data_IF_431028789701
#
_entry.id   IF_431028789701
#
_cell.length_a   1.000
_cell.length_b   1.000
_cell.length_c   1.000
_cell.angle_alpha   90.00
_cell.angle_beta   90.00
_cell.angle_gamma   90.00
#
_symmetry.space_group_name_H-M   'P 1'
#
loop_
_entity.id
_entity.type
_entity.pdbx_description
1 polymer ?
#
# COMPACT_ATOMS: atom_id res chain seq x y z
N UNK A 1 -4.59 6.67 -26.14
CA UNK A 1 -4.45 6.52 -24.52
C UNK A 1 -3.29 5.91 -24.65
N UNK A 2 -1.86 6.26 -23.66
CA UNK A 2 -0.86 5.72 -23.65
C UNK A 2 -1.02 4.72 -22.62
N UNK A 3 -1.45 3.49 -23.24
CA UNK A 3 -1.40 1.80 -22.77
C UNK A 3 -0.49 2.11 -21.27
N UNK A 4 0.42 2.77 -21.90
CA UNK A 4 1.92 2.46 -20.26
C UNK A 4 1.15 3.45 -18.80
N UNK A 5 0.39 4.09 -19.38
CA UNK A 5 0.06 5.39 -18.15
C UNK A 5 -1.52 4.59 -17.25
N UNK A 6 -2.36 3.95 -18.42
CA UNK A 6 -3.50 3.09 -17.73
C UNK A 6 -2.97 2.16 -17.15
N UNK A 7 -2.02 1.00 -17.36
CA UNK A 7 -1.87 0.30 -17.20
C UNK A 7 -0.98 -0.19 -15.57
N UNK A 8 0.03 1.14 -15.69
CA UNK A 8 0.36 2.13 -14.29
C UNK A 8 -0.24 2.51 -13.02
N UNK A 9 -1.46 3.33 -13.79
CA UNK A 9 -2.67 4.07 -12.43
C UNK A 9 -3.41 3.04 -11.91
N UNK A 10 -3.52 1.69 -12.76
CA UNK A 10 -4.55 0.64 -12.52
C UNK A 10 -4.03 -0.88 -11.42
N UNK A 11 -2.63 -0.34 -11.59
CA UNK A 11 -1.98 -1.35 -10.95
C UNK A 11 -1.52 -0.79 -9.40
N UNK A 12 -1.46 0.71 -9.49
CA UNK A 12 -1.13 1.57 -7.81
C UNK A 12 -1.95 1.00 -7.30
N UNK A 13 -3.34 1.45 -7.99
CA UNK A 13 -4.54 1.20 -7.25
C UNK A 13 -4.85 -0.10 -6.92
N UNK A 14 -4.82 -1.09 -7.81
CA UNK A 14 -4.80 -2.32 -7.35
C UNK A 14 -3.86 -2.76 -5.67
N UNK A 15 -2.76 -2.34 -6.10
CA UNK A 15 -1.62 -2.76 -4.91
C UNK A 15 -1.83 -1.84 -3.30
N UNK A 16 -2.55 -0.52 -3.92
CA UNK A 16 -2.94 0.11 -2.83
C UNK A 16 -4.16 -0.30 -1.76
N UNK A 17 -4.90 -1.33 -2.42
CA UNK A 17 -6.00 -1.94 -1.85
C UNK A 17 -5.37 -3.07 -1.21
N UNK A 18 -4.53 -4.08 -1.86
CA UNK A 18 -3.95 -5.17 -0.95
C UNK A 18 -3.08 -4.63 0.41
N UNK A 19 -2.61 -3.12 0.14
CA UNK A 19 -1.28 -2.98 0.89
C UNK A 19 -2.08 -2.47 2.05
N UNK A 20 -3.41 -2.27 2.29
CA UNK A 20 -4.15 -1.52 2.89
C UNK A 20 -4.25 -3.04 3.73
N UNK A 21 -4.80 -3.98 3.22
CA UNK A 21 -5.40 -4.65 4.12
C UNK A 21 -3.79 -5.56 4.36
N UNK A 22 -2.83 -5.29 4.16
CA UNK A 22 -1.52 -6.11 4.92
C UNK A 22 -1.22 -5.01 6.23
N UNK A 23 -1.78 -4.21 6.20
CA UNK A 23 -1.23 -2.96 7.07
C UNK A 23 -2.25 -3.37 8.15
N UNK A 24 -3.55 -3.47 8.21
CA UNK A 24 -4.33 -3.84 9.05
C UNK A 24 -4.17 -5.47 9.74
N UNK A 25 -3.52 -6.27 8.54
CA UNK A 25 -3.41 -7.84 9.06
C UNK A 25 -1.66 -7.40 10.07
N UNK A 26 -0.88 -6.75 9.77
CA UNK A 26 0.28 -6.16 10.57
C UNK A 26 -0.11 -6.06 11.73
N UNK A 27 -1.18 -4.96 12.30
CA UNK A 27 -1.63 -4.38 13.09
C UNK A 27 -1.80 -5.76 13.91
N UNK A 28 -3.05 -6.51 13.42
CA UNK A 28 -3.38 -7.26 13.98
C UNK A 28 -2.44 -8.43 14.60
N UNK A 29 -1.43 -8.68 13.89
CA UNK A 29 -0.17 -9.57 14.26
C UNK A 29 0.80 -9.10 15.49
N UNK A 30 0.97 -7.77 15.20
CA UNK A 30 1.48 -7.12 15.85
C UNK A 30 0.90 -7.15 17.67
N UNK A 31 -0.38 -6.74 17.17
CA UNK A 31 -1.61 -6.68 19.01
C UNK A 31 -1.14 -8.40 19.67
N UNK A 32 -1.31 -9.69 18.97
CA UNK A 32 -1.70 -10.83 19.18
C UNK A 32 -0.53 -11.40 19.59
N UNK A 33 0.40 -11.62 17.98
CA UNK A 33 1.27 -11.98 18.80
C UNK A 33 2.95 -11.42 18.95
N UNK A 34 2.94 -10.05 19.19
CA UNK A 34 4.06 -9.45 19.40
C UNK A 34 5.20 -9.41 18.56
N UNK A 35 5.12 -10.23 16.96
CA UNK A 35 6.20 -10.62 16.42
C UNK A 35 6.63 -9.40 15.28
N UNK A 36 5.77 -8.91 15.05
CA UNK A 36 6.18 -7.65 14.01
C UNK A 36 6.78 -6.33 14.76
N UNK A 37 8.12 -6.34 14.10
CA UNK A 37 9.17 -4.85 14.16
C UNK A 37 8.26 -3.34 13.77
N UNK A 38 8.10 -2.83 14.49
CA UNK A 38 7.60 -1.51 14.32
C UNK A 38 8.26 -0.68 13.14
N UNK A 39 9.43 -1.02 12.66
CA UNK A 39 10.22 -0.59 11.57
C UNK A 39 9.42 -1.07 10.64
N UNK A 40 8.96 -2.53 10.23
CA UNK A 40 8.17 -3.05 9.41
C UNK A 40 6.78 -2.58 9.20
N UNK A 41 6.12 -2.29 9.88
CA UNK A 41 4.86 -1.20 10.16
C UNK A 41 5.12 0.29 9.29
N UNK A 42 6.60 0.64 9.77
CA UNK A 42 6.59 2.04 8.78
C UNK A 42 6.45 2.14 7.40
N UNK A 43 7.26 1.22 6.92
CA UNK A 43 7.96 0.75 5.63
C UNK A 43 6.41 0.47 4.58
N UNK A 44 5.73 -0.32 5.55
CA UNK A 44 4.34 -0.80 4.77
C UNK A 44 3.52 0.49 4.83
N UNK A 45 2.87 1.10 5.96
CA UNK A 45 2.64 2.31 5.73
C UNK A 45 3.04 3.40 4.80
N UNK A 46 4.60 3.78 4.49
CA UNK A 46 5.39 4.41 3.85
C UNK A 46 4.63 4.26 2.31
N UNK A 47 4.96 2.58 2.17
CA UNK A 47 4.76 1.91 0.62
C UNK A 47 3.01 2.23 -0.34
N UNK A 48 2.31 1.86 1.08
CA UNK A 48 0.72 1.91 1.02
C UNK A 48 0.37 3.86 0.70
N UNK A 49 1.20 4.17 1.08
CA UNK A 49 0.66 6.53 1.03
C UNK A 49 1.23 6.60 -0.32
N UNK A 50 2.60 5.74 -1.01
CA UNK A 50 2.97 6.31 -2.25
C UNK A 50 2.18 5.68 -2.87
N UNK A 51 1.51 4.61 -2.81
CA UNK A 51 0.89 3.55 -3.85
C UNK A 51 -0.50 4.25 -3.99
N UNK A 52 -1.03 4.40 -2.68
CA UNK A 52 -2.64 5.64 -3.10
C UNK A 52 -2.37 6.69 -3.78
N UNK A 53 -1.03 7.77 -3.69
CA UNK A 53 -0.70 8.50 -4.23
C UNK A 53 -0.15 8.33 -5.69
N UNK A 54 0.11 7.38 -6.54
CA UNK A 54 0.45 7.25 -7.54
C UNK A 54 -0.83 6.52 -8.41
N UNK A 55 -1.68 5.60 -7.27
CA UNK A 55 -2.87 5.11 -7.98
C UNK A 55 -4.05 5.97 -8.00
N UNK A 56 -4.93 6.35 -7.17
CA UNK A 56 -5.27 7.55 -6.79
C UNK A 56 -5.27 9.07 -6.92
N UNK A 57 -4.52 9.57 -6.39
CA UNK A 57 -4.12 11.45 -6.25
C UNK A 57 -3.29 11.70 -6.96
N UNK A 58 -2.53 11.30 -7.95
CA UNK A 58 -1.58 11.44 -8.95
C UNK A 58 -3.32 12.32 -10.24
N UNK A 59 -3.27 12.86 -10.41
CA UNK A 59 -3.78 13.52 -11.70
C UNK A 59 -2.64 13.99 -12.38
N UNK A 60 -2.24 12.82 -13.40
CA UNK A 60 -2.00 13.31 -15.33
C UNK A 60 -2.07 14.25 -14.97
#
# INVERSE_FOLDING_TARGET
MNLSRFVQKDLFAILSIILIVCVVDQLYMMMEYKNISKETLIFTILLTGVSVFFGFLKKD
#
